data_IF_735469251199
#
_entry.id   IF_735469251199
#
_cell.length_a   1.000
_cell.length_b   1.000
_cell.length_c   1.000
_cell.angle_alpha   90.00
_cell.angle_beta   90.00
_cell.angle_gamma   90.00
#
_symmetry.space_group_name_H-M   'P 1'
#
loop_
_entity.id
_entity.type
_entity.pdbx_description
1 polymer ?
#
# COMPACT_ATOMS: atom_id res chain seq x y z
N UNK A 1 11.22 -15.29 6.90
CA UNK A 1 10.53 -14.71 6.69
C UNK A 1 10.02 -13.80 6.18
N UNK A 2 9.15 -13.73 5.14
CA UNK A 2 9.13 -12.53 4.19
C UNK A 2 8.93 -11.19 4.56
N UNK A 3 10.09 -10.50 4.33
CA UNK A 3 10.21 -9.01 4.56
C UNK A 3 8.90 -8.07 4.81
N UNK A 4 7.67 -8.05 5.25
CA UNK A 4 6.97 -7.70 5.49
C UNK A 4 7.11 -5.83 5.70
N UNK A 5 6.92 -4.90 4.56
CA UNK A 5 7.12 -3.68 4.70
C UNK A 5 6.16 -3.37 5.81
N UNK A 6 7.29 -2.51 6.50
CA UNK A 6 6.17 -1.99 8.23
C UNK A 6 5.23 -1.41 8.08
N UNK A 7 4.34 -1.03 8.60
CA UNK A 7 2.85 -0.51 8.15
C UNK A 7 2.91 0.75 8.28
N UNK A 8 3.91 1.46 8.81
CA UNK A 8 4.44 2.99 8.92
C UNK A 8 4.69 3.05 7.34
N UNK A 9 5.56 2.17 6.81
CA UNK A 9 6.69 2.62 5.73
C UNK A 9 5.27 2.52 4.39
N UNK A 10 4.25 1.59 4.52
CA UNK A 10 3.27 1.48 3.34
C UNK A 10 2.48 3.01 3.48
N UNK A 11 2.09 3.25 5.13
CA UNK A 11 1.29 4.49 5.51
C UNK A 11 2.03 6.12 4.63
N UNK A 12 3.05 6.23 4.99
CA UNK A 12 3.87 6.92 4.53
C UNK A 12 4.00 7.18 3.18
N UNK A 13 4.30 5.95 2.34
CA UNK A 13 4.10 6.08 0.81
C UNK A 13 3.18 6.43 0.36
N UNK A 14 2.04 6.05 0.89
CA UNK A 14 0.54 6.28 0.42
C UNK A 14 0.46 7.29 0.48
N UNK A 15 0.33 8.12 1.63
CA UNK A 15 0.16 9.67 2.14
C UNK A 15 0.87 10.35 1.05
N UNK A 16 2.31 10.37 0.77
CA UNK A 16 3.09 10.83 -0.41
C UNK A 16 1.97 11.17 -1.68
N UNK A 17 1.75 9.75 -2.04
CA UNK A 17 0.88 9.59 -3.00
C UNK A 17 -1.14 10.66 -3.27
N UNK A 18 -1.43 10.39 -2.15
CA UNK A 18 -2.46 11.35 -1.97
C UNK A 18 -2.05 12.56 -1.47
N UNK A 19 -0.76 13.32 -1.21
CA UNK A 19 -0.70 14.38 -1.46
C UNK A 19 -0.45 14.89 -2.79
N UNK A 20 -0.73 14.34 -4.04
CA UNK A 20 -0.70 14.69 -5.29
C UNK A 20 0.58 14.12 -5.84
N UNK A 21 1.58 13.34 -5.36
CA UNK A 21 2.31 13.00 -5.90
C UNK A 21 2.24 11.96 -6.54
N UNK A 22 2.17 11.50 -7.68
CA UNK A 22 2.24 10.52 -8.78
C UNK A 22 2.77 8.89 -7.55
N UNK A 23 2.16 8.05 -8.80
CA UNK A 23 2.69 6.71 -7.69
C UNK A 23 4.54 6.64 -8.45
N UNK A 24 4.72 7.11 -9.25
CA UNK A 24 6.36 6.52 -9.98
C UNK A 24 6.92 7.81 -8.88
N UNK A 25 6.30 8.64 -8.65
CA UNK A 25 7.47 9.90 -7.67
C UNK A 25 7.58 8.92 -6.41
N UNK A 26 6.79 8.69 -6.01
CA UNK A 26 6.66 7.65 -4.50
C UNK A 26 7.35 6.22 -4.86
N UNK A 27 7.52 5.75 -5.78
CA UNK A 27 8.18 4.75 -5.81
C UNK A 27 9.85 4.86 -5.99
N UNK A 28 10.24 6.07 -7.13
CA UNK A 28 11.59 6.63 -6.76
C UNK A 28 11.98 6.90 -5.42
N UNK A 29 11.04 7.93 -4.84
CA UNK A 29 11.77 8.44 -3.36
C UNK A 29 12.23 7.31 -2.53
N UNK A 30 11.33 6.52 -2.83
CA UNK A 30 11.21 5.21 -1.54
C UNK A 30 11.94 4.00 -1.99
N UNK A 31 12.90 4.01 -3.15
CA UNK A 31 13.22 2.95 -4.18
C UNK A 31 12.36 1.36 -3.91
N UNK A 32 10.51 1.69 -4.43
CA UNK A 32 10.14 0.77 -4.45
C UNK A 32 9.47 0.64 -5.53
N UNK A 33 9.07 -0.99 -5.79
CA UNK A 33 8.33 -0.77 -7.32
C UNK A 33 7.31 0.10 -7.37
N UNK A 34 6.85 1.16 -8.63
CA UNK A 34 5.32 1.70 -8.92
C UNK A 34 4.17 0.58 -8.69
N UNK A 35 4.48 -0.79 -9.17
CA UNK A 35 3.39 -1.49 -8.99
C UNK A 35 3.33 -1.60 -7.36
N UNK A 36 3.98 -2.06 -6.47
CA UNK A 36 4.15 -1.91 -5.22
C UNK A 36 2.93 -0.97 -4.73
N UNK A 37 3.41 0.27 -5.04
CA UNK A 37 2.44 1.50 -4.20
C UNK A 37 1.12 1.20 -5.29
N UNK A 38 0.92 1.02 -6.09
CA UNK A 38 -0.05 1.20 -7.11
C UNK A 38 -1.22 0.17 -6.33
N UNK A 39 -0.78 -1.10 -6.25
CA UNK A 39 -1.13 -2.13 -5.43
C UNK A 39 -2.00 -1.84 -4.16
N UNK A 40 -0.40 -0.77 -2.99
CA UNK A 40 -1.48 -0.24 -2.12
C UNK A 40 -2.31 0.68 -2.10
N UNK A 41 -2.07 1.36 -3.19
CA UNK A 41 -3.39 2.48 -3.11
C UNK A 41 -4.64 1.88 -3.61
N UNK A 42 -4.55 0.90 -4.22
CA UNK A 42 -6.02 -0.01 -5.25
C UNK A 42 -6.56 -0.64 -3.78
N UNK A 43 -5.90 -1.34 -2.83
CA UNK A 43 -6.58 -1.78 -2.08
C UNK A 43 -6.81 -0.58 -0.86
N UNK A 44 -5.63 0.51 -0.51
CA UNK A 44 -6.09 1.41 0.60
C UNK A 44 -8.11 2.06 0.06
N UNK A 45 -8.23 2.16 -1.16
CA UNK A 45 -9.30 2.66 -2.28
C UNK A 45 -10.28 1.59 -2.26
N UNK A 46 -10.04 0.03 -2.03
CA UNK A 46 -11.18 -0.98 -1.84
C UNK A 46 -11.21 -0.84 -0.77
N UNK A 47 -10.54 -0.50 0.50
CA UNK A 47 -10.76 -1.48 1.84
C UNK A 47 -10.96 -0.40 2.79
N UNK A 48 -10.41 1.06 2.15
CA UNK A 48 -10.48 2.34 3.28
C UNK A 48 -9.60 2.35 4.09
N UNK A 49 -8.71 1.40 4.68
CA UNK A 49 -7.34 1.25 5.78
C UNK A 49 -6.57 1.10 4.58
N UNK A 50 -5.47 1.21 5.80
CA UNK A 50 -3.74 1.14 5.39
C UNK A 50 -3.24 -0.59 5.78
N UNK A 51 -4.03 -1.06 6.65
CA UNK A 51 -3.68 -2.28 7.07
C UNK A 51 -3.81 -3.93 5.87
N UNK A 52 -2.82 -4.41 6.24
CA UNK A 52 -2.62 -5.60 5.83
C UNK A 52 -3.38 -6.72 6.28
N UNK A 53 -4.28 -6.30 5.26
CA UNK A 53 -5.57 -7.79 5.73
C UNK A 53 -4.48 -9.14 6.45
N UNK A 54 -4.99 -9.20 8.25
CA UNK A 54 -5.34 -10.24 9.02
C UNK A 54 -5.71 -10.89 8.09
N UNK A 55 -5.98 -12.37 7.93
CA UNK A 55 -6.64 -12.78 7.08
C UNK A 55 -7.76 -13.56 7.79
N UNK A 56 -9.07 -12.15 8.58
CA UNK A 56 -10.58 -12.58 8.17
C UNK A 56 -10.95 -13.41 7.16
N UNK A 57 -11.18 -14.42 6.82
CA UNK A 57 -11.76 -14.64 6.02
C UNK A 57 -12.94 -14.90 5.83
N UNK A 58 -13.95 -14.73 5.05
CA UNK A 58 -15.03 -15.92 4.77
C UNK A 58 -15.51 -16.04 3.09
N UNK A 59 -14.63 -16.99 2.54
CA UNK A 59 -15.72 -17.47 1.43
C UNK A 59 -16.84 -17.85 1.68
N UNK A 60 -17.97 -17.34 1.03
CA UNK A 60 -18.86 -17.34 1.03
C UNK A 60 -19.25 -18.63 0.33
N UNK A 61 -20.12 -20.02 0.82
CA UNK A 61 -20.69 -20.41 0.30
C UNK A 61 -21.16 -21.68 1.09
#
# INVERSE_FOLDING_TARGET
>A
MPKSYSEDFREKVIKCVNQGKSCNAASVKFDIAANTVRNWYKRYKSEGHYKERDRLGKKEK
#
